data_IF_494242811427
#
_entry.id   IF_494242811427
#
_cell.length_a   1.000
_cell.length_b   1.000
_cell.length_c   1.000
_cell.angle_alpha   90.00
_cell.angle_beta   90.00
_cell.angle_gamma   90.00
#
_symmetry.space_group_name_H-M   'P 1'
#
loop_
_entity.id
_entity.type
_entity.pdbx_description
1 polymer ?
#
# COMPACT_ATOMS: atom_id res chain seq x y z
N UNK A 1 -0.16 -40.68 -48.46
CA UNK A 1 0.59 -39.50 -49.30
C UNK A 1 0.13 -38.21 -48.48
N UNK A 2 1.24 -36.97 -48.99
CA UNK A 2 2.00 -36.21 -48.81
C UNK A 2 1.43 -35.94 -46.78
N UNK A 3 2.86 -35.79 -46.24
CA UNK A 3 3.97 -35.12 -46.59
C UNK A 3 3.77 -34.24 -47.13
N UNK A 4 4.01 -32.76 -45.76
CA UNK A 4 4.83 -31.75 -46.62
C UNK A 4 3.99 -30.54 -45.57
N UNK A 5 5.23 -29.59 -44.31
CA UNK A 5 5.01 -28.53 -44.52
C UNK A 5 6.00 -28.09 -43.64
N UNK A 6 7.40 -28.12 -43.36
CA UNK A 6 8.37 -27.30 -43.54
C UNK A 6 7.95 -26.12 -41.76
N UNK A 7 9.44 -26.19 -41.05
CA UNK A 7 10.25 -25.19 -40.55
C UNK A 7 9.79 -23.98 -40.22
N UNK A 8 9.57 -23.30 -39.84
CA UNK A 8 9.98 -21.71 -39.97
C UNK A 8 10.66 -21.78 -39.02
N UNK A 9 12.22 -21.97 -38.17
CA UNK A 9 13.13 -21.42 -37.26
C UNK A 9 13.04 -19.98 -37.53
N UNK A 10 12.31 -19.34 -37.36
CA UNK A 10 12.62 -17.53 -37.03
C UNK A 10 13.67 -17.23 -35.35
N UNK A 11 15.37 -17.98 -36.28
CA UNK A 11 16.21 -17.09 -35.80
C UNK A 11 16.56 -15.83 -35.13
N UNK A 12 15.64 -15.14 -33.86
CA UNK A 12 15.44 -14.18 -34.20
C UNK A 12 16.58 -13.88 -33.32
N UNK A 13 17.52 -12.87 -34.09
CA UNK A 13 19.02 -12.11 -33.47
C UNK A 13 18.76 -11.07 -32.67
N UNK A 14 19.18 -11.83 -31.11
CA UNK A 14 19.25 -11.07 -30.22
C UNK A 14 20.56 -10.35 -30.20
N UNK A 15 20.08 -8.97 -31.06
CA UNK A 15 21.02 -7.79 -30.81
C UNK A 15 21.46 -7.77 -29.21
N UNK A 16 22.53 -7.73 -29.11
CA UNK A 16 23.73 -7.84 -27.65
C UNK A 16 23.80 -6.04 -28.03
N UNK A 17 22.75 -4.96 -27.94
CA UNK A 17 22.99 -4.02 -27.34
C UNK A 17 23.48 -3.81 -26.26
N UNK A 18 24.86 -4.17 -25.78
CA UNK A 18 25.72 -3.74 -24.77
C UNK A 18 25.37 -1.61 -24.40
N UNK A 19 24.06 -1.53 -24.07
CA UNK A 19 23.60 -0.54 -23.30
C UNK A 19 24.54 -0.26 -22.09
N UNK A 20 25.76 0.10 -22.55
CA UNK A 20 26.25 1.34 -21.23
C UNK A 20 25.32 2.18 -20.06
N UNK A 21 25.25 1.58 -18.98
CA UNK A 21 24.08 2.07 -18.36
C UNK A 21 24.82 3.61 -17.87
N UNK A 22 23.96 4.31 -18.36
CA UNK A 22 24.22 5.63 -18.29
C UNK A 22 23.32 6.19 -16.98
N UNK A 23 23.74 6.60 -16.18
CA UNK A 23 23.96 7.02 -15.09
C UNK A 23 24.80 6.42 -13.89
N UNK A 24 25.94 7.39 -13.63
CA UNK A 24 26.31 6.67 -12.20
C UNK A 24 26.26 8.32 -10.98
N UNK A 25 24.54 7.64 -10.76
CA UNK A 25 24.02 8.58 -10.01
C UNK A 25 25.26 8.29 -8.52
N UNK A 26 25.50 9.31 -7.93
CA UNK A 26 26.23 9.48 -6.95
C UNK A 26 25.20 8.79 -5.63
N UNK A 27 26.20 7.96 -4.58
CA UNK A 27 25.99 7.73 -3.51
C UNK A 27 24.96 8.74 -2.67
N UNK A 28 25.47 9.69 -2.68
CA UNK A 28 24.55 11.01 -2.42
C UNK A 28 23.28 11.18 -2.67
N UNK A 29 23.74 11.69 -4.43
CA UNK A 29 22.49 11.34 -4.58
C UNK A 29 21.43 10.42 -4.32
N UNK A 30 21.41 9.39 -4.39
CA UNK A 30 20.52 8.42 -4.50
C UNK A 30 20.35 7.74 -2.63
N UNK A 31 20.64 8.63 -2.13
CA UNK A 31 20.25 8.70 -0.62
C UNK A 31 19.55 10.10 -0.42
N UNK A 32 19.69 11.24 -1.46
CA UNK A 32 18.76 12.32 -1.27
C UNK A 32 17.57 11.91 -1.92
N UNK A 33 17.72 11.16 -2.99
CA UNK A 33 16.43 10.31 -3.60
C UNK A 33 15.55 9.91 -2.84
N UNK A 34 16.23 8.77 -2.26
CA UNK A 34 15.17 8.08 -1.31
C UNK A 34 14.57 9.03 0.06
N UNK A 35 15.14 9.83 0.37
CA UNK A 35 14.77 10.65 1.33
C UNK A 35 13.74 11.68 0.91
N UNK A 36 13.51 12.19 0.05
CA UNK A 36 13.05 12.94 -1.00
C UNK A 36 11.52 11.86 -0.99
N UNK A 37 12.20 10.79 -1.52
CA UNK A 37 10.65 10.05 -1.88
C UNK A 37 10.08 9.62 -0.72
N UNK A 38 10.32 9.49 0.55
CA UNK A 38 10.29 8.96 1.91
C UNK A 38 8.78 9.96 2.42
N UNK A 39 9.49 11.65 2.03
CA UNK A 39 9.26 12.53 2.75
C UNK A 39 7.39 12.50 1.80
N UNK A 40 7.59 12.52 0.29
CA UNK A 40 6.63 12.75 -0.63
C UNK A 40 5.64 11.34 -0.35
N UNK A 41 6.48 10.26 -0.07
CA UNK A 41 5.07 9.59 0.56
C UNK A 41 4.53 9.73 2.08
N UNK A 42 4.87 9.96 2.82
CA UNK A 42 4.70 10.45 3.98
C UNK A 42 3.81 11.85 3.59
N UNK A 43 3.98 12.63 3.13
CA UNK A 43 3.08 13.56 2.66
C UNK A 43 1.51 13.04 2.22
N UNK A 44 1.81 11.90 0.74
CA UNK A 44 0.76 11.49 0.47
C UNK A 44 0.13 10.86 1.67
N UNK A 45 0.42 10.64 2.19
CA UNK A 45 -0.08 9.26 3.54
C UNK A 45 -1.11 9.78 4.30
N UNK A 46 -0.31 11.40 4.77
CA UNK A 46 -1.02 12.50 5.36
C UNK A 46 -2.11 13.03 4.65
N UNK A 47 -2.20 13.43 3.55
CA UNK A 47 -3.32 13.97 2.72
C UNK A 47 -4.56 12.77 2.30
N UNK A 48 -3.73 11.47 2.40
CA UNK A 48 -4.71 10.31 2.57
C UNK A 48 -5.66 10.03 3.27
N UNK A 49 -4.88 10.12 4.84
CA UNK A 49 -5.87 9.90 6.28
C UNK A 49 -6.42 10.81 6.57
N UNK A 50 -6.46 12.40 5.79
CA UNK A 50 -7.29 13.51 5.71
C UNK A 50 -8.47 12.98 4.84
N UNK A 51 -8.59 12.54 3.76
CA UNK A 51 -9.25 12.37 2.92
C UNK A 51 -10.56 11.68 3.21
N UNK A 52 -11.29 11.94 2.65
CA UNK A 52 -12.73 11.30 2.80
C UNK A 52 -12.79 9.55 1.75
N UNK A 53 -11.73 9.22 1.57
CA UNK A 53 -11.38 7.75 1.25
C UNK A 53 -11.50 7.09 2.50
N UNK A 54 -12.43 6.67 2.82
CA UNK A 54 -12.75 5.63 4.59
C UNK A 54 -12.59 4.33 3.92
N UNK A 55 -11.62 3.49 3.83
CA UNK A 55 -11.83 2.04 3.76
C UNK A 55 -12.93 1.92 4.49
N UNK A 56 -14.08 1.60 4.04
CA UNK A 56 -15.39 1.11 5.38
C UNK A 56 -15.04 -0.50 5.42
N UNK A 57 -15.47 -0.27 6.62
CA UNK A 57 -15.70 -2.14 7.49
C UNK A 57 -16.55 -2.60 6.87
N UNK A 58 -17.51 -2.19 6.36
CA UNK A 58 -19.09 -2.47 5.81
C UNK A 58 -18.69 -3.21 4.53
N UNK A 59 -17.03 -2.61 3.81
CA UNK A 59 -16.74 -3.16 2.52
C UNK A 59 -15.80 -3.46 2.80
N UNK A 60 -14.97 -4.83 3.56
CA UNK A 60 -13.67 -4.55 4.21
C UNK A 60 -12.71 -4.98 2.93
N UNK A 61 -11.82 -4.19 1.96
CA UNK A 61 -11.06 -4.33 0.86
C UNK A 61 -9.69 -5.40 1.61
N UNK A 62 -9.83 -6.54 0.65
CA UNK A 62 -9.12 -7.89 0.88
C UNK A 62 -7.50 -7.32 0.45
N UNK A 63 -6.53 -7.94 1.09
CA UNK A 63 -4.81 -7.79 0.47
C UNK A 63 -5.16 -7.54 -0.90
N UNK A 64 -6.09 -8.81 -1.70
CA UNK A 64 -5.69 -8.86 -2.94
C UNK A 64 -6.28 -7.88 -3.45
N UNK A 65 -7.85 -7.51 -3.07
CA UNK A 65 -8.27 -6.07 -3.90
C UNK A 65 -7.02 -4.84 -3.81
N UNK A 66 -6.64 -4.53 -2.77
CA UNK A 66 -5.55 -3.33 -2.59
C UNK A 66 -4.44 -3.98 -3.67
N UNK A 67 -3.57 -4.77 -3.71
CA UNK A 67 -2.81 -5.46 -4.48
C UNK A 67 -2.68 -4.90 -6.10
N UNK A 68 -4.49 -5.67 -6.44
CA UNK A 68 -4.77 -5.83 -7.96
C UNK A 68 -5.33 -3.95 -8.68
N UNK A 69 -5.87 -3.66 -7.24
CA UNK A 69 -6.11 -2.01 -7.68
C UNK A 69 -5.23 -1.00 -8.30
N UNK A 70 -5.10 -0.07 -8.92
CA UNK A 70 -4.58 1.21 -8.65
C UNK A 70 -4.23 2.18 -7.75
N UNK A 71 -2.83 2.33 -7.85
CA UNK A 71 -2.90 3.12 -5.97
C UNK A 71 -3.75 4.58 -5.74
N UNK A 72 -4.53 4.16 -5.09
CA UNK A 72 -4.89 6.08 -4.72
C UNK A 72 -4.49 6.59 -4.11
N UNK A 73 -2.56 6.63 -3.99
CA UNK A 73 -2.15 7.80 -3.65
C UNK A 73 -1.85 8.07 -5.30
N UNK A 74 -1.68 8.06 -5.93
CA UNK A 74 -2.00 8.59 -7.28
C UNK A 74 -2.64 9.85 -7.55
N UNK A 75 -4.23 9.06 -6.63
CA UNK A 75 -5.72 10.56 -7.19
C UNK A 75 -4.95 11.38 -6.26
N UNK A 76 -5.94 12.50 -6.70
CA UNK A 76 -6.73 13.94 -6.06
C UNK A 76 -7.57 12.97 -5.02
N UNK A 77 -7.16 13.67 -3.78
CA UNK A 77 -7.60 13.00 -2.80
C UNK A 77 -8.52 15.10 -2.10
N UNK A 78 -10.06 14.03 -1.85
CA UNK A 78 -10.60 15.38 -1.48
C UNK A 78 -10.67 15.42 0.43
N UNK A 79 -10.30 16.49 1.16
CA UNK A 79 -10.39 16.36 2.35
C UNK A 79 -12.22 16.28 2.85
N UNK A 80 -11.95 15.20 4.17
CA UNK A 80 -13.33 15.13 4.93
C UNK A 80 -14.12 16.34 5.53
N UNK A 81 -14.84 15.97 5.28
CA UNK A 81 -16.11 17.16 5.75
C UNK A 81 -15.47 16.98 7.22
N UNK A 82 -15.32 18.24 7.55
CA UNK A 82 -15.14 18.45 9.27
C UNK A 82 -14.19 17.63 9.71
N UNK A 83 -13.06 17.53 8.93
CA UNK A 83 -11.35 17.44 8.79
C UNK A 83 -10.71 19.14 9.86
N UNK A 84 -10.16 19.32 11.07
CA UNK A 84 -9.73 18.19 11.73
C UNK A 84 -11.37 17.75 12.53
N UNK A 85 -11.33 16.40 12.72
CA UNK A 85 -12.61 16.05 13.68
C UNK A 85 -12.56 16.45 14.63
N UNK A 86 -13.94 17.29 15.28
CA UNK A 86 -13.47 17.79 16.76
C UNK A 86 -13.82 16.47 17.70
N UNK A 87 -12.64 16.85 18.34
CA UNK A 87 -12.45 15.33 19.12
C UNK A 87 -13.29 15.79 20.72
N UNK A 88 -14.39 14.51 20.64
CA UNK A 88 -15.32 14.55 21.66
C UNK A 88 -14.18 14.59 23.39
N UNK A 89 -14.74 15.53 23.95
CA UNK A 89 -13.30 15.38 25.69
C UNK A 89 -14.23 13.93 26.14
N UNK A 90 -15.63 13.37 25.30
CA UNK A 90 -16.02 11.94 26.21
C UNK A 90 -15.58 11.14 26.10
N UNK A 91 -14.57 11.13 24.97
CA UNK A 91 -13.56 9.63 24.55
C UNK A 91 -13.02 9.69 25.50
N UNK A 92 -12.84 8.03 26.34
CA UNK A 92 -11.80 7.56 27.24
C UNK A 92 -10.59 7.53 25.65
N UNK A 93 -9.49 8.41 25.46
CA UNK A 93 -8.55 7.52 24.83
C UNK A 93 -7.66 6.84 25.83
N UNK A 94 -7.81 5.75 25.33
CA UNK A 94 -5.85 4.56 25.71
C UNK A 94 -5.08 5.26 25.22
N UNK A 95 -4.01 5.54 25.99
CA UNK A 95 -2.70 5.41 25.73
C UNK A 95 -2.69 4.64 24.31
N UNK A 96 -1.33 5.14 23.04
CA UNK A 96 -0.87 3.52 22.42
C UNK A 96 0.04 2.94 23.68
N UNK A 97 1.08 3.30 24.55
CA UNK A 97 1.07 2.67 25.50
C UNK A 97 0.77 1.46 26.08
N UNK A 98 -0.41 1.85 26.67
CA UNK A 98 -1.48 1.38 27.50
C UNK A 98 -1.80 0.08 26.69
N UNK A 99 -2.34 0.18 25.36
CA UNK A 99 -2.82 -0.36 24.14
C UNK A 99 -1.65 -1.86 24.03
N UNK A 100 -0.62 -1.29 23.63
CA UNK A 100 0.42 -2.38 23.34
C UNK A 100 0.72 -3.19 24.57
N UNK A 101 1.11 -2.40 25.94
CA UNK A 101 1.30 -3.42 27.25
C UNK A 101 -0.19 -4.14 27.29
N UNK A 102 -1.36 -3.68 27.34
CA UNK A 102 -2.50 -4.36 27.99
C UNK A 102 -2.77 -5.23 26.44
N UNK A 103 -2.19 -5.33 25.52
CA UNK A 103 -2.44 -6.38 24.57
C UNK A 103 -4.09 -6.57 24.26
N UNK A 104 -4.49 -5.38 24.22
CA UNK A 104 -6.12 -5.20 24.32
C UNK A 104 -6.60 -6.07 23.08
N UNK A 105 -7.64 -7.31 22.81
CA UNK A 105 -7.51 -7.28 21.44
C UNK A 105 -8.75 -6.00 21.15
N UNK A 106 -8.17 -5.67 19.70
CA UNK A 106 -9.33 -5.05 19.23
C UNK A 106 -10.63 -5.51 18.91
N UNK A 107 -11.60 -4.38 19.81
CA UNK A 107 -12.74 -4.59 20.13
C UNK A 107 -13.53 -5.25 18.87
N UNK A 108 -14.19 -6.45 19.13
CA UNK A 108 -15.27 -6.79 18.01
C UNK A 108 -15.84 -5.67 17.58
N UNK A 109 -15.90 -4.69 16.57
CA UNK A 109 -16.23 -3.75 16.06
C UNK A 109 -18.11 -4.19 15.23
N UNK A 110 -18.94 -3.64 16.09
CA UNK A 110 -20.03 -4.04 14.91
C UNK A 110 -20.04 -2.90 13.98
N UNK A 111 -19.57 -3.21 13.03
CA UNK A 111 -19.51 -2.90 11.92
C UNK A 111 -20.66 -1.83 11.24
N UNK A 112 -22.24 -2.74 11.23
CA UNK A 112 -22.90 -2.15 11.28
C UNK A 112 -23.66 -0.75 11.91
N UNK A 113 -22.81 -0.43 13.30
CA UNK A 113 -23.61 0.50 13.99
C UNK A 113 -22.17 2.02 13.96
N UNK A 114 -21.31 1.68 13.41
CA UNK A 114 -20.30 2.46 13.14
C UNK A 114 -20.74 3.76 12.41
N UNK A 115 -20.36 4.95 12.74
CA UNK A 115 -21.29 5.56 11.80
C UNK A 115 -20.39 6.14 10.69
N UNK A 116 -20.54 6.47 9.59
CA UNK A 116 -19.64 7.02 8.17
C UNK A 116 -18.70 7.81 8.18
N UNK A 117 -18.77 8.63 9.27
CA UNK A 117 -17.48 9.69 9.67
C UNK A 117 -16.39 9.57 10.31
N UNK A 118 -16.37 7.87 11.50
CA UNK A 118 -15.16 7.06 12.01
C UNK A 118 -14.31 6.28 11.11
N UNK A 119 -13.55 6.95 10.94
CA UNK A 119 -12.25 6.22 10.17
C UNK A 119 -11.40 5.29 11.11
N UNK A 120 -11.50 3.79 10.26
CA UNK A 120 -10.63 2.89 10.97
C UNK A 120 -9.44 2.84 10.48
N UNK A 121 -8.52 3.80 12.01
CA UNK A 121 -7.14 4.31 11.00
C UNK A 121 -6.30 2.95 10.63
N UNK A 122 -6.48 2.05 12.17
CA UNK A 122 -5.58 0.53 11.57
C UNK A 122 -5.75 -0.09 10.57
N UNK A 123 -7.23 -0.05 10.01
CA UNK A 123 -7.41 -0.80 8.38
C UNK A 123 -7.13 0.16 7.53
N UNK A 124 -7.07 1.61 7.91
CA UNK A 124 -6.69 2.43 6.84
C UNK A 124 -5.19 2.43 7.11
N UNK A 125 -4.51 2.46 7.58
CA UNK A 125 -2.88 2.17 7.73
C UNK A 125 -2.54 0.94 6.93
N UNK A 126 -3.18 -0.20 7.27
CA UNK A 126 -2.99 -1.40 6.80
C UNK A 126 -3.03 -1.14 5.18
N UNK A 127 -4.14 -0.48 4.67
CA UNK A 127 -4.43 -0.33 3.23
C UNK A 127 -3.25 0.81 3.03
N UNK A 128 -2.78 1.84 3.41
CA UNK A 128 -1.51 2.19 3.00
C UNK A 128 -0.08 1.96 3.00
N UNK A 129 -0.03 0.91 3.76
CA UNK A 129 1.28 0.46 3.91
C UNK A 129 1.27 -0.67 3.00
N UNK A 130 -0.07 -1.37 2.32
CA UNK A 130 0.32 -2.11 1.18
C UNK A 130 0.10 -0.90 -0.22
N UNK A 131 -0.28 -0.05 0.02
CA UNK A 131 -0.12 1.43 -1.31
C UNK A 131 1.01 1.93 -0.94
N UNK A 132 2.05 1.85 -0.01
CA UNK A 132 3.40 2.38 0.02
C UNK A 132 3.68 1.23 -0.35
N UNK A 133 3.79 -0.21 -0.40
CA UNK A 133 5.05 -1.08 -0.75
C UNK A 133 4.96 -1.42 -2.08
N UNK A 134 3.79 -0.87 -2.88
CA UNK A 134 3.43 -1.49 -4.23
C UNK A 134 4.38 -0.06 -4.98
N UNK A 135 4.76 1.07 -4.68
CA UNK A 135 5.48 1.82 -4.63
C UNK A 135 6.92 1.75 -4.86
N UNK A 136 7.81 0.53 -4.37
CA UNK A 136 8.72 0.36 -4.09
C UNK A 136 9.34 -0.90 -5.37
N UNK A 137 10.33 -0.64 -6.35
CA UNK A 137 10.28 -1.11 -7.57
C UNK A 137 10.75 -2.74 -7.17
N UNK A 138 11.70 -3.33 -6.07
CA UNK A 138 11.73 -4.94 -5.49
C UNK A 138 10.32 -5.17 -5.60
N UNK A 139 9.29 -4.50 -4.75
CA UNK A 139 8.10 -5.42 -4.25
C UNK A 139 6.73 -5.37 -5.73
N UNK A 140 7.37 -4.81 -6.71
CA UNK A 140 6.86 -5.03 -8.11
C UNK A 140 7.03 -5.97 -8.75
N UNK A 141 8.55 -6.50 -8.33
CA UNK A 141 9.22 -7.65 -9.20
C UNK A 141 8.48 -8.80 -8.29
N UNK A 142 8.20 -8.62 -7.29
CA UNK A 142 7.85 -10.61 -6.26
C UNK A 142 6.40 -10.92 -7.04
N UNK A 143 6.51 -12.28 -6.90
CA UNK A 143 5.21 -13.01 -7.63
C UNK A 143 3.84 -12.54 -6.69
N UNK A 144 2.55 -12.58 -7.16
CA UNK A 144 1.62 -12.40 -5.83
C UNK A 144 1.48 -12.87 -4.73
N UNK A 145 1.74 -14.44 -4.97
CA UNK A 145 2.09 -15.22 -3.78
C UNK A 145 2.64 -14.58 -2.87
N UNK A 146 3.91 -14.04 -2.83
CA UNK A 146 4.96 -13.66 -2.16
C UNK A 146 4.51 -12.08 -1.83
N UNK A 147 3.79 -11.48 -2.71
CA UNK A 147 3.78 -10.42 -1.94
C UNK A 147 1.99 -10.19 -0.99
N UNK A 148 1.61 -11.36 -1.30
CA UNK A 148 0.57 -11.56 -0.09
C UNK A 148 1.08 -12.17 1.33
N UNK A 149 2.22 -13.29 0.93
CA UNK A 149 2.77 -13.58 2.26
C UNK A 149 3.85 -12.44 3.09
N UNK A 150 4.56 -11.81 2.46
CA UNK A 150 5.31 -10.92 3.02
C UNK A 150 4.53 -9.98 4.21
N UNK A 151 2.86 -10.09 3.99
CA UNK A 151 2.15 -9.21 4.52
C UNK A 151 1.47 -10.35 6.15
N UNK A 152 1.75 -11.83 5.73
CA UNK A 152 1.11 -12.15 6.30
C UNK A 152 1.91 -12.59 7.82
N UNK A 153 3.34 -12.76 7.43
CA UNK A 153 4.44 -13.12 8.39
C UNK A 153 4.23 -11.70 9.97
N UNK A 154 4.46 -10.74 9.63
CA UNK A 154 4.27 -9.56 10.69
C UNK A 154 2.61 -9.66 11.46
N UNK A 155 2.01 -10.02 10.83
CA UNK A 155 1.06 -9.70 11.45
C UNK A 155 0.00 -11.16 13.02
N UNK A 156 0.59 -10.76 14.23
CA UNK A 156 -0.33 -11.79 15.22
C UNK A 156 -1.60 -11.71 14.55
N UNK A 157 -1.35 -13.53 14.49
CA UNK A 157 -2.74 -14.66 14.46
C UNK A 157 -3.61 -13.93 15.76
N UNK A 158 -4.72 -13.01 15.84
CA UNK A 158 -5.52 -12.54 16.57
C UNK A 158 -6.61 -13.59 16.41
#
# INVERSE_FOLDING_TARGET
>A
ALQGALKRSTVQEMNNNNEIPKSIVSVGEHVNNLVDNLQYIEFRHQLLRRSDFSPRPNNPQSIMDVLKRSTAMGQPQKEMLGWPMTQSNNQALLSLEDHVRLRIPMPRLHIDRIPNFCKFWIYADHVYAIEWAKTLEFFRLLELGDQVHSEMIDLPRF
#
